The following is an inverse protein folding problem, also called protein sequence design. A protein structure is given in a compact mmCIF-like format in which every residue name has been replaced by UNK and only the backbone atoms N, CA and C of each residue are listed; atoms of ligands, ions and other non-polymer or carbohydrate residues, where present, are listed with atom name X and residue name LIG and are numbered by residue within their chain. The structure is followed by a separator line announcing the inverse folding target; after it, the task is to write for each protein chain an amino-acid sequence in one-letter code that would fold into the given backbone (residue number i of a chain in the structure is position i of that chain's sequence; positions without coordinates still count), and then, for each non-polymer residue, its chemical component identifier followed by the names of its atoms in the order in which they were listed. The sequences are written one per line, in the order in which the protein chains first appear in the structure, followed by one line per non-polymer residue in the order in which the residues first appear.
data_IF_030309738965
#
_entry.id   IF_030309738965
#
_cell.length_a   1.000
_cell.length_b   1.000
_cell.length_c   1.000
_cell.angle_alpha   90.00
_cell.angle_beta   90.00
_cell.angle_gamma   90.00
#
_symmetry.space_group_name_H-M   'P 1'
#
loop_
_entity.id
_entity.type
_entity.pdbx_description
1 polymer ?
#
# COMPACT_ATOMS: atom_id res chain seq x y z
N UNK A 1 -21.55 -41.18 -3.22
CA UNK A 1 -20.62 -40.29 -2.62
C UNK A 1 -20.50 -39.30 -3.56
N UNK A 2 -20.86 -38.54 -4.26
CA UNK A 2 -21.10 -37.13 -5.19
C UNK A 2 -19.76 -36.70 -4.88
N UNK A 3 -18.88 -36.28 -5.57
CA UNK A 3 -18.12 -35.57 -5.84
C UNK A 3 -18.41 -34.31 -6.22
N UNK A 4 -18.80 -33.53 -4.95
CA UNK A 4 -18.70 -32.09 -5.37
C UNK A 4 -17.81 -31.51 -6.11
N UNK A 5 -17.86 -31.48 -8.07
CA UNK A 5 -17.10 -30.60 -8.11
C UNK A 5 -17.38 -28.87 -8.35
N UNK A 6 -16.05 -28.77 -6.69
CA UNK A 6 -16.29 -27.27 -6.84
C UNK A 6 -15.50 -26.38 -7.79
N UNK A 7 -16.13 -25.57 -8.50
CA UNK A 7 -14.99 -24.33 -9.09
C UNK A 7 -14.37 -24.42 -8.96
N UNK A 8 -13.19 -23.58 -9.56
CA UNK A 8 -11.91 -23.16 -9.07
C UNK A 8 -11.58 -21.78 -8.79
N UNK A 9 -11.29 -21.59 -7.32
CA UNK A 9 -11.04 -20.05 -6.44
C UNK A 9 -9.90 -19.08 -7.18
N UNK A 10 -9.07 -19.64 -8.27
CA UNK A 10 -7.92 -19.09 -9.04
C UNK A 10 -8.06 -19.29 -10.42
N UNK A 11 -8.56 -18.35 -11.25
CA UNK A 11 -7.40 -19.17 -12.31
C UNK A 11 -6.49 -18.32 -12.81
N UNK A 12 -5.88 -18.85 -13.53
CA UNK A 12 -4.08 -18.36 -14.43
C UNK A 12 -4.58 -18.42 -15.42
N UNK A 13 -4.40 -17.12 -16.01
CA UNK A 13 -4.18 -16.63 -17.69
C UNK A 13 -2.89 -16.03 -17.98
N UNK A 14 -2.73 -16.65 -19.09
CA UNK A 14 -1.72 -16.18 -20.53
C UNK A 14 -2.08 -15.22 -20.44
N UNK A 15 -1.21 -14.11 -20.30
CA UNK A 15 -0.77 -12.86 -21.15
C UNK A 15 -1.07 -12.76 -22.74
N UNK A 16 -2.21 -11.82 -23.13
CA UNK A 16 -2.56 -11.66 -24.21
C UNK A 16 -1.49 -11.12 -24.85
N UNK A 17 -0.82 -11.06 -26.12
CA UNK A 17 0.10 -10.48 -26.86
C UNK A 17 1.45 -11.23 -26.69
N UNK A 18 1.88 -12.36 -25.92
CA UNK A 18 3.47 -12.35 -26.01
C UNK A 18 3.79 -12.74 -27.18
N UNK A 19 3.26 -12.70 -28.37
CA UNK A 19 4.22 -13.17 -29.48
C UNK A 19 4.93 -11.73 -30.10
N UNK A 20 3.71 -10.76 -29.84
CA UNK A 20 4.05 -9.59 -30.11
C UNK A 20 5.73 -8.97 -29.22
N UNK A 21 5.16 -9.56 -27.56
CA UNK A 21 6.96 -9.12 -26.96
C UNK A 21 7.63 -9.93 -27.34
N UNK A 22 7.68 -11.04 -27.94
CA UNK A 22 8.70 -11.96 -27.69
C UNK A 22 9.51 -11.12 -29.03
N UNK A 23 8.62 -11.14 -30.20
CA UNK A 23 8.98 -10.36 -31.78
C UNK A 23 10.00 -8.93 -30.89
N UNK A 24 9.48 -8.57 -30.51
CA UNK A 24 9.80 -7.01 -29.86
C UNK A 24 11.31 -7.73 -29.10
N UNK A 25 11.32 -8.16 -27.88
CA UNK A 25 12.70 -8.56 -27.87
C UNK A 25 13.54 -9.54 -28.14
N UNK A 26 13.42 -10.20 -29.42
CA UNK A 26 14.27 -10.91 -30.43
C UNK A 26 14.55 -9.09 -31.38
N UNK A 27 14.10 -8.49 -31.64
CA UNK A 27 14.77 -7.50 -32.55
C UNK A 27 15.27 -6.98 -32.01
N UNK A 28 15.16 -6.30 -30.30
CA UNK A 28 16.28 -5.69 -29.71
C UNK A 28 17.74 -6.46 -29.17
N UNK A 29 17.19 -7.78 -29.01
CA UNK A 29 18.59 -8.63 -29.03
C UNK A 29 19.45 -8.44 -29.74
N UNK A 30 18.49 -8.83 -30.83
CA UNK A 30 20.00 -8.80 -32.20
C UNK A 30 20.41 -7.71 -32.37
N UNK A 31 19.43 -6.14 -32.17
CA UNK A 31 20.76 -4.98 -32.30
C UNK A 31 21.69 -4.79 -31.50
N UNK A 32 21.40 -5.31 -30.01
CA UNK A 32 22.61 -5.57 -29.21
C UNK A 32 23.47 -6.21 -29.48
N UNK A 33 23.53 -7.61 -30.47
CA UNK A 33 24.31 -8.16 -31.20
C UNK A 33 25.04 -7.77 -31.87
N UNK A 34 24.59 -7.04 -32.71
CA UNK A 34 24.92 -6.16 -33.67
C UNK A 34 26.41 -4.47 -33.48
N UNK A 35 25.77 -4.21 -32.51
CA UNK A 35 26.11 -3.43 -31.55
C UNK A 35 27.44 -4.09 -31.09
N UNK A 36 27.39 -4.78 -30.42
CA UNK A 36 28.33 -5.59 -29.43
C UNK A 36 29.94 -6.31 -30.36
N UNK A 37 29.22 -6.81 -31.48
CA UNK A 37 30.09 -7.10 -32.58
C UNK A 37 31.19 -5.97 -33.55
N UNK A 38 30.08 -4.77 -33.61
CA UNK A 38 30.98 -3.72 -34.18
C UNK A 38 31.69 -2.92 -33.58
N UNK A 39 31.34 -3.33 -31.96
CA UNK A 39 32.40 -2.43 -30.65
C UNK A 39 33.97 -3.33 -30.95
N UNK A 40 33.51 -4.59 -30.82
CA UNK A 40 34.56 -5.91 -31.11
C UNK A 40 35.43 -5.66 -32.20
N UNK A 41 34.79 -5.64 -33.53
CA UNK A 41 35.42 -4.88 -34.81
C UNK A 41 35.94 -3.57 -35.14
N UNK A 42 35.70 -2.52 -34.21
CA UNK A 42 36.56 -1.37 -34.15
C UNK A 42 37.09 -1.26 -33.09
N UNK A 43 38.34 -2.42 -32.86
CA UNK A 43 38.88 -1.42 -31.71
C UNK A 43 39.95 -0.32 -32.34
N UNK A 44 40.04 0.75 -31.06
CA UNK A 44 41.17 1.94 -31.13
C UNK A 44 42.45 1.13 -30.88
N UNK A 45 43.56 1.25 -32.06
CA UNK A 45 44.86 0.59 -32.21
C UNK A 45 45.56 2.22 -31.79
N UNK A 46 45.56 3.60 -31.70
CA UNK A 46 46.40 4.15 -31.80
C UNK A 46 45.74 4.85 -30.33
N UNK A 47 46.69 5.26 -29.66
CA UNK A 47 46.16 6.20 -28.14
C UNK A 47 45.89 5.62 -26.26
N UNK A 48 46.57 5.81 -25.75
CA UNK A 48 46.27 4.97 -24.78
C UNK A 48 45.20 5.50 -24.06
N UNK A 49 44.91 6.73 -23.89
CA UNK A 49 43.83 7.60 -23.32
C UNK A 49 42.21 6.82 -23.89
N UNK A 50 42.46 7.14 -25.47
CA UNK A 50 41.66 6.53 -26.31
C UNK A 50 40.93 5.06 -25.89
N UNK A 51 42.22 3.67 -25.73
CA UNK A 51 41.94 2.67 -25.37
C UNK A 51 41.55 2.09 -24.24
N UNK A 52 41.30 3.20 -23.02
CA UNK A 52 41.00 2.98 -22.09
C UNK A 52 39.51 3.77 -21.81
N UNK A 53 39.27 4.73 -22.54
CA UNK A 53 38.09 4.91 -22.66
C UNK A 53 37.22 4.05 -23.34
N UNK A 54 37.32 3.74 -24.36
CA UNK A 54 36.68 2.61 -25.52
C UNK A 54 36.94 1.50 -24.25
N UNK A 55 37.89 0.76 -23.43
CA UNK A 55 37.26 -0.43 -22.64
C UNK A 55 36.33 0.34 -21.82
N UNK A 56 36.44 0.99 -21.11
CA UNK A 56 35.44 1.42 -20.29
C UNK A 56 34.01 1.61 -20.73
N UNK A 57 33.37 2.35 -21.97
CA UNK A 57 32.53 2.13 -22.71
C UNK A 57 31.86 1.39 -22.54
N UNK A 58 32.40 -0.35 -23.40
CA UNK A 58 32.40 -1.34 -24.05
C UNK A 58 32.16 -2.36 -22.63
N UNK A 59 32.74 -2.18 -21.30
CA UNK A 59 32.26 -2.62 -20.11
C UNK A 59 31.01 -1.83 -19.54
N UNK A 60 30.59 -0.94 -19.88
CA UNK A 60 29.35 -0.08 -19.49
C UNK A 60 28.26 -1.10 -20.55
N UNK A 61 28.25 -1.30 -21.98
CA UNK A 61 27.41 -1.69 -22.74
C UNK A 61 27.42 -3.36 -22.19
N UNK A 62 28.30 -4.22 -22.04
CA UNK A 62 28.28 -5.28 -21.40
C UNK A 62 27.52 -5.45 -20.53
N UNK A 63 27.84 -4.55 -19.58
CA UNK A 63 26.98 -4.79 -18.34
C UNK A 63 25.21 -4.54 -18.18
N UNK A 64 25.27 -3.89 -19.22
CA UNK A 64 23.71 -2.88 -19.63
C UNK A 64 23.09 -4.24 -20.43
N UNK A 65 24.08 -4.25 -21.29
CA UNK A 65 23.42 -6.05 -22.30
C UNK A 65 23.05 -7.13 -21.33
N UNK A 66 23.85 -7.19 -20.52
CA UNK A 66 23.70 -8.40 -19.40
C UNK A 66 22.41 -8.12 -18.67
N UNK A 67 22.20 -7.35 -17.57
CA UNK A 67 21.10 -6.84 -17.44
C UNK A 67 19.95 -6.64 -17.92
N UNK A 68 19.81 -6.04 -19.17
CA UNK A 68 18.54 -6.32 -19.91
C UNK A 68 18.31 -7.41 -21.00
N UNK A 69 19.23 -8.42 -20.33
CA UNK A 69 19.22 -10.34 -20.93
C UNK A 69 18.58 -10.45 -19.72
N UNK A 70 18.84 -10.54 -18.65
CA UNK A 70 18.38 -11.01 -17.35
C UNK A 70 16.62 -10.48 -17.07
N UNK A 71 16.64 -8.75 -17.45
CA UNK A 71 15.72 -8.55 -17.98
C UNK A 71 14.46 -9.34 -18.50
N UNK A 72 14.55 -9.71 -19.52
CA UNK A 72 13.89 -10.57 -20.55
C UNK A 72 13.60 -11.68 -19.90
N UNK A 73 14.38 -12.35 -19.24
CA UNK A 73 14.11 -13.71 -18.50
C UNK A 73 13.28 -13.99 -17.68
N UNK A 74 13.03 -12.98 -16.82
CA UNK A 74 11.84 -12.35 -15.83
C UNK A 74 11.49 -12.40 -16.15
N UNK A 75 10.69 -11.76 -17.37
CA UNK A 75 9.21 -10.96 -18.44
C UNK A 75 9.28 -12.06 -19.27
N UNK A 76 9.98 -13.52 -19.61
CA UNK A 76 9.39 -14.18 -20.58
C UNK A 76 8.20 -15.04 -20.86
N UNK A 77 7.40 -15.07 -19.37
CA UNK A 77 6.13 -15.61 -19.42
C UNK A 77 5.41 -14.97 -18.32
N UNK A 78 4.60 -13.71 -18.83
CA UNK A 78 4.02 -13.18 -17.87
C UNK A 78 2.68 -13.64 -17.47
N UNK A 79 1.90 -14.09 -16.17
CA UNK A 79 0.68 -14.41 -15.98
C UNK A 79 0.22 -13.84 -15.26
N UNK A 80 -1.46 -13.37 -15.60
CA UNK A 80 -2.15 -13.37 -14.75
C UNK A 80 -3.16 -14.07 -14.06
N UNK A 81 -3.64 -13.44 -12.76
CA UNK A 81 -4.01 -14.36 -11.69
C UNK A 81 -5.39 -13.73 -11.23
N UNK A 82 -6.50 -14.37 -11.65
CA UNK A 82 -7.87 -14.03 -11.38
C UNK A 82 -8.31 -14.78 -9.75
N UNK A 83 -8.85 -13.73 -9.22
CA UNK A 83 -9.17 -14.70 -7.87
C UNK A 83 -10.83 -14.44 -7.75
N UNK A 84 -11.84 -15.59 -7.51
CA UNK A 84 -13.40 -15.33 -7.37
C UNK A 84 -13.62 -15.55 -6.00
N UNK A 85 -13.94 -14.27 -5.50
CA UNK A 85 -14.42 -14.17 -4.04
C UNK A 85 -15.75 -14.62 -4.06
N UNK A 86 -16.43 -14.57 -4.89
CA UNK A 86 -18.26 -15.03 -4.58
C UNK A 86 -17.69 -16.65 -4.34
N UNK A 87 -16.89 -17.56 -5.20
CA UNK A 87 -17.10 -19.16 -4.68
C UNK A 87 -16.49 -19.18 -3.48
N UNK A 88 -15.29 -18.24 -3.13
CA UNK A 88 -14.46 -18.43 -1.72
C UNK A 88 -15.62 -18.18 -0.63
N UNK A 89 -16.73 -17.61 -0.90
CA UNK A 89 -17.55 -17.05 0.55
C UNK A 89 -18.60 -18.20 0.16
N UNK A 90 -18.89 -18.97 -1.16
CA UNK A 90 -20.08 -19.67 -0.96
C UNK A 90 -19.44 -21.33 -0.60
N UNK A 91 -17.88 -21.47 -0.24
CA UNK A 91 -17.39 -22.20 -0.20
C UNK A 91 -16.75 -22.75 1.60
N UNK A 92 -16.62 -21.30 1.80
CA UNK A 92 -15.77 -21.43 2.74
C UNK A 92 -15.71 -19.94 3.89
N UNK A 93 -17.15 -19.38 4.14
CA UNK A 93 -17.56 -18.47 4.62
C UNK A 93 -17.30 -18.55 6.03
N UNK A 94 -17.77 -19.73 6.41
CA UNK A 94 -18.01 -19.84 7.92
C UNK A 94 -16.56 -20.94 8.15
N UNK A 95 -15.88 -21.26 7.50
CA UNK A 95 -14.21 -21.75 7.62
C UNK A 95 -13.03 -20.52 7.32
N UNK A 96 -13.15 -19.50 7.17
CA UNK A 96 -12.25 -18.64 7.30
C UNK A 96 -10.69 -18.69 7.88
N UNK A 97 -9.83 -18.64 7.36
CA UNK A 97 -8.43 -18.59 8.98
C UNK A 97 -8.23 -17.03 9.65
N UNK A 98 -7.68 -16.62 10.83
CA UNK A 98 -7.50 -15.54 11.26
C UNK A 98 -6.53 -15.24 10.50
N UNK A 99 -6.79 -13.82 10.29
CA UNK A 99 -5.99 -12.92 9.81
C UNK A 99 -5.36 -11.45 10.53
N UNK A 100 -4.27 -11.78 10.80
CA UNK A 100 -2.98 -10.31 11.51
C UNK A 100 -2.49 -9.85 10.64
N UNK A 101 -2.91 -8.09 10.74
CA UNK A 101 -2.46 -7.13 9.99
C UNK A 101 -1.47 -6.40 10.73
N UNK A 102 -0.52 -6.24 10.29
CA UNK A 102 0.75 -5.45 11.12
C UNK A 102 0.93 -4.07 10.26
N UNK A 103 0.29 -2.92 10.73
CA UNK A 103 0.57 -1.37 10.40
C UNK A 103 2.05 -1.19 11.09
N UNK A 104 3.07 -0.70 10.74
CA UNK A 104 4.47 -0.13 10.98
C UNK A 104 4.07 1.34 10.85
N UNK A 105 4.99 1.98 11.66
CA UNK A 105 5.25 3.11 11.40
C UNK A 105 6.39 4.15 12.56
N UNK A 106 7.33 4.75 11.85
CA UNK A 106 8.66 4.80 12.58
C UNK A 106 9.06 6.32 12.68
N UNK A 107 8.60 7.40 11.96
CA UNK A 107 8.72 8.99 12.54
C UNK A 107 6.88 9.99 11.94
N UNK A 108 6.59 10.28 13.14
CA UNK A 108 5.45 10.77 13.34
C UNK A 108 5.43 12.41 12.68
N UNK A 109 6.63 12.61 12.17
CA UNK A 109 7.01 14.06 11.29
C UNK A 109 6.70 13.20 9.81
N UNK A 110 7.59 12.41 9.23
CA UNK A 110 7.11 12.06 7.78
C UNK A 110 5.82 11.21 7.74
N UNK A 111 5.76 10.60 8.54
CA UNK A 111 4.30 9.49 8.65
C UNK A 111 3.26 10.21 9.25
N UNK A 112 2.71 11.50 8.83
CA UNK A 112 1.74 11.79 10.32
C UNK A 112 1.08 10.98 11.27
N UNK A 113 0.39 11.23 12.34
CA UNK A 113 -0.33 10.14 12.83
C UNK A 113 -1.85 10.21 12.02
N UNK A 114 -2.29 11.54 11.65
CA UNK A 114 -3.57 11.08 10.76
C UNK A 114 -3.32 10.51 9.77
N UNK A 115 -2.77 10.00 9.26
CA UNK A 115 -2.50 8.99 7.93
C UNK A 115 -1.98 7.50 8.78
N UNK A 116 -2.01 7.42 9.75
CA UNK A 116 -1.47 6.00 10.73
C UNK A 116 -2.93 5.63 10.95
N UNK A 117 -3.65 7.03 11.89
CA UNK A 117 -4.95 6.20 11.77
C UNK A 117 -5.78 6.09 10.94
N UNK A 118 -5.85 6.81 9.74
CA UNK A 118 -6.63 6.43 8.24
C UNK A 118 -6.53 4.87 7.78
N UNK A 119 -5.03 4.65 8.34
CA UNK A 119 -4.79 3.22 7.62
C UNK A 119 -5.29 2.51 8.23
N UNK A 120 -5.30 2.68 9.83
CA UNK A 120 -6.01 1.60 10.71
C UNK A 120 -6.98 1.20 10.90
N UNK A 121 -8.01 2.65 10.57
CA UNK A 121 -9.39 2.50 10.49
C UNK A 121 -9.60 1.70 8.92
N UNK A 122 -9.07 1.93 8.20
CA UNK A 122 -9.71 1.24 6.69
C UNK A 122 -9.05 -0.32 6.83
N UNK A 123 -8.39 -0.73 7.57
CA UNK A 123 -7.72 -2.27 7.98
C UNK A 123 -8.95 -2.58 8.84
N UNK A 124 -9.17 -2.07 9.64
CA UNK A 124 -10.09 -2.69 10.32
C UNK A 124 -11.64 -2.63 9.92
N UNK A 125 -11.66 -2.03 9.00
CA UNK A 125 -13.02 -1.71 8.31
C UNK A 125 -12.91 -2.86 7.23
N UNK A 126 -12.36 -3.95 7.27
CA UNK A 126 -12.30 -4.84 5.57
C UNK A 126 -13.35 -5.71 6.06
N UNK A 127 -14.42 -6.26 5.14
CA UNK A 127 -15.14 -6.85 5.07
C UNK A 127 -14.90 -8.59 5.25
N UNK A 128 -14.34 -8.78 6.90
CA UNK A 128 -13.58 -9.68 7.67
C UNK A 128 -14.84 -10.35 8.83
N UNK A 129 -14.70 -11.70 8.75
CA UNK A 129 -15.35 -11.35 10.04
C UNK A 129 -14.52 -10.77 11.36
N UNK A 130 -15.31 -9.92 12.39
CA UNK A 130 -14.34 -9.37 13.60
C UNK A 130 -13.64 -10.21 14.26
N UNK A 131 -14.40 -11.66 14.83
CA UNK A 131 -13.33 -12.54 15.74
C UNK A 131 -12.19 -13.11 14.85
N UNK A 132 -12.11 -12.95 13.82
CA UNK A 132 -10.65 -12.97 13.02
C UNK A 132 -9.70 -12.63 11.91
N UNK A 133 -9.80 -11.16 12.44
CA UNK A 133 -9.64 -10.31 11.59
C UNK A 133 -8.54 -9.35 13.29
N UNK A 134 -7.70 -9.49 12.87
CA UNK A 134 -6.59 -8.77 14.19
C UNK A 134 -5.52 -7.75 13.60
N UNK A 135 -5.89 -6.31 14.22
CA UNK A 135 -4.60 -5.26 13.47
C UNK A 135 -4.11 -5.10 14.50
N UNK A 136 -2.49 -4.74 14.51
CA UNK A 136 -1.19 -4.32 15.49
C UNK A 136 -0.64 -3.11 14.81
N UNK A 137 -0.47 -1.90 15.28
CA UNK A 137 0.38 -0.98 15.49
C UNK A 137 1.60 -1.67 15.74
N UNK A 138 2.85 -1.28 15.13
CA UNK A 138 4.06 -0.70 16.08
C UNK A 138 4.18 0.36 15.19
N UNK A 139 4.78 1.45 16.85
CA UNK A 139 5.45 2.20 16.46
C UNK A 139 6.55 2.51 17.15
N UNK A 140 7.92 2.38 16.28
CA UNK A 140 9.33 2.51 16.43
C UNK A 140 9.72 3.89 16.64
N UNK A 141 8.74 4.98 16.62
CA UNK A 141 8.90 6.26 16.86
C UNK A 141 8.71 6.81 18.29
N UNK A 142 8.05 5.53 19.00
CA UNK A 142 7.30 5.83 20.38
C UNK A 142 6.99 6.90 20.43
N UNK A 143 5.99 7.43 19.70
CA UNK A 143 5.52 9.21 19.82
C UNK A 143 4.44 9.24 20.74
N UNK A 144 4.38 10.11 21.59
CA UNK A 144 3.15 10.39 22.58
C UNK A 144 2.22 10.43 21.42
N UNK A 145 2.17 11.25 20.24
CA UNK A 145 1.23 11.91 19.41
C UNK A 145 0.31 10.53 18.49
N UNK A 146 1.37 9.79 17.91
CA UNK A 146 1.09 8.31 17.40
C UNK A 146 0.01 7.83 18.70
N UNK A 147 0.56 7.76 19.73
CA UNK A 147 -0.40 7.02 20.74
C UNK A 147 -2.03 7.70 20.92
N UNK A 148 -1.52 8.96 21.22
CA UNK A 148 -3.07 9.59 21.63
C UNK A 148 -3.99 9.62 19.99
N UNK A 149 -3.41 10.04 19.29
CA UNK A 149 -3.98 9.74 17.94
C UNK A 149 -5.00 8.34 17.89
N UNK A 150 -4.28 7.53 18.06
CA UNK A 150 -4.73 6.10 17.77
C UNK A 150 -5.76 6.23 19.25
N UNK A 151 -5.88 6.17 20.43
CA UNK A 151 -6.43 6.22 21.22
C UNK A 151 -8.05 7.48 21.09
N UNK A 152 -7.66 8.69 20.05
CA UNK A 152 -9.33 8.80 19.19
C UNK A 152 -9.61 7.95 18.46
N UNK A 153 -8.46 7.50 18.08
CA UNK A 153 -9.43 6.66 16.78
C UNK A 153 -10.20 5.28 17.41
N UNK A 154 -9.51 4.65 18.27
CA UNK A 154 -10.39 3.80 19.08
C UNK A 154 -12.11 4.17 19.14
N UNK A 155 -11.93 5.43 19.64
CA UNK A 155 -13.59 5.89 20.16
C UNK A 155 -14.61 6.29 18.37
N UNK A 156 -13.19 6.86 17.88
CA UNK A 156 -14.25 6.82 16.22
C UNK A 156 -14.45 5.59 15.69
N UNK A 157 -13.60 5.03 15.95
CA UNK A 157 -13.86 3.28 15.24
C UNK A 157 -15.19 2.84 15.42
N UNK A 158 -15.59 3.12 16.85
CA UNK A 158 -17.16 2.87 17.10
C UNK A 158 -18.62 3.35 16.27
N UNK A 159 -17.78 4.07 15.85
CA UNK A 159 -19.00 4.84 14.88
C UNK A 159 -18.47 4.65 13.12
N UNK A 160 -17.28 4.82 12.96
CA UNK A 160 -16.95 4.64 11.46
C UNK A 160 -17.24 3.37 11.13
N UNK A 161 -16.89 2.29 11.57
CA UNK A 161 -16.47 0.20 11.67
C UNK A 161 -18.34 0.13 11.40
N UNK A 162 -19.55 0.24 11.79
CA UNK A 162 -20.15 0.29 11.72
C UNK A 162 -21.42 0.68 10.58
N UNK A 163 -20.72 1.97 10.49
CA UNK A 163 -21.16 2.85 9.02
C UNK A 163 -20.76 2.56 8.16
N UNK A 164 -19.76 2.32 7.91
CA UNK A 164 -18.82 1.18 6.56
C UNK A 164 -19.69 0.32 5.86
N UNK A 165 -19.89 -0.82 7.38
CA UNK A 165 -20.58 -2.23 6.90
C UNK A 165 -22.07 -2.30 6.57
N UNK A 166 -22.90 -1.08 6.96
CA UNK A 166 -23.93 -0.74 6.52
C UNK A 166 -24.26 0.09 5.35
N UNK A 167 -23.72 0.65 5.03
CA UNK A 167 -23.32 1.17 3.66
C UNK A 167 -22.44 0.82 2.89
N UNK A 168 -21.92 -0.09 3.09
CA UNK A 168 -20.99 -1.00 2.19
C UNK A 168 -19.87 0.17 1.70
N UNK A 169 -19.18 1.36 2.14
CA UNK A 169 -18.54 2.50 1.69
C UNK A 169 -17.37 1.88 0.74
N UNK A 170 -16.95 2.80 -0.51
CA UNK A 170 -15.78 2.31 -0.42
C UNK A 170 -14.99 3.71 -1.21
N UNK A 171 -14.07 4.22 -0.94
CA UNK A 171 -12.67 3.61 -0.06
C UNK A 171 -13.26 3.45 1.48
N UNK A 172 -12.48 3.00 2.05
CA UNK A 172 -12.30 2.29 3.89
C UNK A 172 -11.98 3.05 5.07
N UNK A 173 -10.94 3.41 3.94
CA UNK A 173 -10.10 4.97 4.78
C UNK A 173 -11.22 6.43 4.83
N UNK A 174 -11.74 6.45 6.05
CA UNK A 174 -12.26 8.07 6.27
C UNK A 174 -11.73 9.12 5.52
N UNK A 175 -10.70 9.70 5.37
CA UNK A 175 -10.38 10.78 4.52
C UNK A 175 -10.57 10.74 3.30
N UNK A 176 -9.74 9.13 3.03
CA UNK A 176 -9.97 9.05 1.72
C UNK A 176 -11.44 9.13 0.71
N UNK A 177 -12.38 8.62 2.04
CA UNK A 177 -14.05 8.49 1.63
C UNK A 177 -14.27 10.04 1.50
N UNK A 178 -13.89 10.72 2.61
CA UNK A 178 -14.77 12.30 2.10
C UNK A 178 -14.28 13.17 1.31
N UNK A 179 -12.86 13.03 1.07
CA UNK A 179 -12.48 13.54 -0.44
C UNK A 179 -13.53 13.70 -1.15
N UNK A 180 -13.65 12.45 -2.01
CA UNK A 180 -14.84 12.05 -2.80
C UNK A 180 -16.18 11.81 -2.81
N UNK A 181 -16.17 11.78 -1.41
CA UNK A 181 -17.72 11.75 -1.16
C UNK A 181 -19.07 12.62 -1.77
N UNK A 182 -20.01 12.49 -1.85
CA UNK A 182 -21.44 13.20 -2.26
C UNK A 182 -21.83 13.48 -1.31
N UNK A 183 -22.80 14.20 -0.62
CA UNK A 183 -23.90 14.15 0.48
C UNK A 183 -24.93 13.08 0.03
N UNK A 184 -25.27 12.34 0.81
CA UNK A 184 -26.54 11.24 0.39
C UNK A 184 -27.89 12.24 0.30
N UNK A 185 -28.34 12.20 -0.88
CA UNK A 185 -29.67 12.74 -1.34
C UNK A 185 -31.10 11.29 -1.52
N UNK A 186 -30.85 10.76 -0.61
CA UNK A 186 -32.05 9.82 -0.88
C UNK A 186 -33.06 9.62 0.55
N UNK A 187 -32.32 9.67 1.50
CA UNK A 187 -32.97 9.79 3.07
C UNK A 187 -32.31 10.35 3.94
N UNK A 188 -33.14 11.62 4.62
CA UNK A 188 -33.02 12.19 5.62
C UNK A 188 -32.28 11.12 6.96
N UNK A 189 -32.42 10.08 7.40
CA UNK A 189 -31.80 9.84 8.37
C UNK A 189 -30.61 9.26 7.76
N UNK A 190 -30.62 8.93 6.56
CA UNK A 190 -28.63 8.42 5.94
C UNK A 190 -28.22 9.52 5.77
N UNK A 191 -28.17 10.54 5.95
CA UNK A 191 -27.53 12.19 5.80
C UNK A 191 -27.73 12.82 6.90
N UNK A 192 -28.04 12.59 8.00
CA UNK A 192 -27.66 12.80 9.31
C UNK A 192 -27.21 12.01 10.18
N UNK A 193 -26.92 10.49 9.66
CA UNK A 193 -25.69 10.12 10.08
C UNK A 193 -24.56 10.07 9.49
N UNK A 194 -24.50 10.32 8.35
CA UNK A 194 -23.76 10.74 7.10
C UNK A 194 -22.65 12.00 8.01
N UNK A 195 -23.41 12.98 8.33
CA UNK A 195 -23.18 14.12 8.75
C UNK A 195 -22.29 14.13 9.80
N UNK A 196 -23.22 13.01 11.13
CA UNK A 196 -22.39 12.81 11.89
C UNK A 196 -21.40 12.31 12.11
N UNK A 197 -21.26 11.26 11.19
CA UNK A 197 -19.40 10.85 11.11
C UNK A 197 -18.97 11.32 10.41
N UNK A 198 -19.12 12.28 9.39
CA UNK A 198 -18.12 13.33 8.81
C UNK A 198 -17.40 14.58 10.02
N UNK A 199 -18.61 14.93 10.52
CA UNK A 199 -18.10 15.84 12.24
C UNK A 199 -16.99 15.23 12.54
N UNK A 200 -17.52 14.09 13.04
CA UNK A 200 -16.38 12.62 13.81
C UNK A 200 -15.24 12.89 13.35
N UNK A 201 -15.45 12.94 12.04
CA UNK A 201 -13.78 12.51 11.46
C UNK A 201 -12.99 13.79 10.78
N UNK A 202 -13.50 14.99 11.08
CA UNK A 202 -13.03 16.19 11.30
C UNK A 202 -12.69 16.47 12.49
N UNK A 203 -13.02 16.09 13.94
CA UNK A 203 -12.40 16.30 14.94
C UNK A 203 -11.08 15.77 14.85
N UNK A 204 -10.67 14.28 14.27
CA UNK A 204 -9.55 13.96 15.04
C UNK A 204 -8.63 14.17 13.96
N UNK A 205 -9.37 14.44 12.46
CA UNK A 205 -8.39 14.79 11.27
C UNK A 205 -7.75 16.61 11.27
N UNK A 206 -8.45 17.56 12.22
CA UNK A 206 -7.87 18.54 12.65
C UNK A 206 -6.01 18.43 12.98
N UNK A 207 -5.42 19.66 12.78
CA UNK A 207 -3.92 19.51 13.37
C UNK A 207 -4.24 20.67 14.83
N UNK A 208 -5.53 21.11 14.30
CA UNK A 208 -5.35 22.04 16.20
C UNK A 208 -5.96 20.48 17.35
N UNK A 209 -6.21 19.52 17.29
CA UNK A 209 -6.03 18.46 18.13
C UNK A 209 -5.48 17.96 18.49
N UNK A 210 -4.30 17.58 17.10
CA UNK A 210 -2.46 17.33 17.58
C UNK A 210 -2.00 18.32 18.00
N UNK A 211 -2.10 19.93 17.94
CA UNK A 211 -1.73 21.02 18.68
C UNK A 211 -2.55 21.02 19.62
N UNK A 212 -3.44 20.99 20.01
CA UNK A 212 -3.95 21.05 21.66
C UNK A 212 -3.19 19.81 22.42
N UNK A 213 -3.09 18.32 22.00
CA UNK A 213 -2.12 17.59 22.29
C UNK A 213 -0.56 18.06 22.91
N UNK A 214 -0.60 18.65 21.97
CA UNK A 214 1.21 19.02 21.88
C UNK A 214 1.20 20.18 23.42
N UNK A 215 0.28 21.16 22.94
CA UNK A 215 0.04 21.76 24.01
C UNK A 215 -0.40 21.63 25.61
N UNK A 216 -1.20 20.41 25.51
CA UNK A 216 -1.55 19.94 26.92
C UNK A 216 -0.06 19.13 27.60
N UNK A 217 0.47 18.70 26.61
CA UNK A 217 1.58 17.71 26.94
C UNK A 217 2.77 19.52 27.69
N UNK A 218 2.86 20.23 26.63
CA UNK A 218 3.82 21.30 27.32
C UNK A 218 3.40 21.94 28.69
N UNK A 219 2.58 21.70 28.82
CA UNK A 219 1.63 22.50 30.55
C UNK A 219 1.99 21.47 31.70
N UNK A 220 1.69 20.11 30.99
CA UNK A 220 1.64 18.74 32.04
C UNK A 220 3.12 18.81 32.12
N UNK A 221 4.08 19.10 31.41
CA UNK A 221 5.24 18.77 31.44
C UNK A 221 6.17 20.02 32.37
N UNK A 222 5.48 21.07 31.98
CA UNK A 222 5.57 22.05 32.70
C UNK A 222 5.29 22.55 34.06
N UNK A 223 4.25 21.80 34.19
CA UNK A 223 3.64 21.56 36.08
C UNK A 223 4.44 20.71 36.29
N UNK A 224 4.78 19.62 36.10
CA UNK A 224 5.54 18.18 37.14
C UNK A 224 6.90 19.01 37.27
N UNK A 225 7.69 20.05 36.43
CA UNK A 225 9.07 20.70 36.67
C UNK A 225 8.52 21.69 37.64
N UNK A 226 7.22 22.04 37.65
CA UNK A 226 6.97 23.17 38.47
C UNK A 226 7.10 22.45 39.96
N UNK A 227 6.53 21.25 40.07
CA UNK A 227 6.60 20.88 41.68
C UNK A 227 7.68 20.04 41.84
N UNK A 228 8.67 20.24 41.36
CA UNK A 228 10.35 19.47 41.76
C UNK A 228 11.35 20.35 41.60
N UNK A 229 10.57 21.46 42.06
CA UNK A 229 12.06 22.61 42.94
C UNK A 229 11.75 22.52 44.28
N UNK A 230 12.75 22.14 45.11
CA UNK A 230 12.47 22.41 46.77
C UNK A 230 12.22 23.90 46.69
#
# INVERSE_FOLDING_TARGET
MGRNEYLPLFETRAARGRLLFKLYVLTIFVAICLILVYRVSFLPVEGAVEIWSWTGMFFAELWFSFYWFITQLVRWNPIYRYTFKDRLSQRYEKDLPGVDIFVCTADPEIEPPTMVINTVLSTMAYDYPPEKLSVYLSDDGASDLTFYAMLEASRFSKHWLPFCNRFKIEPRSPEAYFRTALEPLDDPVNAEEWLFVKVRNLLISQPFFLYIIKQFKSSYFMMRNLQIKP
#
